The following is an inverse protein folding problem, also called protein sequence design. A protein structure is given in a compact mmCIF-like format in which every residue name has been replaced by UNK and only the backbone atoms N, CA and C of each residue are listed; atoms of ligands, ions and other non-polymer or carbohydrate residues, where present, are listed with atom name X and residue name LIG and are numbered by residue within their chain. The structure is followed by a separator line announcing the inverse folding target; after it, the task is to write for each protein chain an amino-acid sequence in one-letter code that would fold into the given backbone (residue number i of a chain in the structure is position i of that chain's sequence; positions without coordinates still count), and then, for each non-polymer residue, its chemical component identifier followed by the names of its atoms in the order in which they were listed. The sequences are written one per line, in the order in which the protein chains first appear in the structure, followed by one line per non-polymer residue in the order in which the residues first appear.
data_IF_366594817324
#
_entry.id   IF_366594817324
#
_cell.length_a   1.000
_cell.length_b   1.000
_cell.length_c   1.000
_cell.angle_alpha   90.00
_cell.angle_beta   90.00
_cell.angle_gamma   90.00
#
_symmetry.space_group_name_H-M   'P 1'
#
loop_
_entity.id
_entity.type
_entity.pdbx_description
1 polymer ?
#
# COMPACT_ATOMS: atom_id res chain seq x y z
N UNK A 1 -1.30 -39.81 -41.17
CA UNK A 1 -1.45 -38.21 -41.28
C UNK A 1 -0.51 -37.41 -40.62
N UNK A 2 1.06 -37.33 -41.02
CA UNK A 2 2.26 -36.25 -40.13
C UNK A 2 1.83 -34.90 -40.22
N UNK A 3 1.26 -34.51 -38.92
CA UNK A 3 1.00 -32.66 -39.18
C UNK A 3 2.42 -32.02 -39.51
N UNK A 4 2.12 -30.93 -40.43
CA UNK A 4 3.72 -30.26 -41.04
C UNK A 4 4.44 -30.01 -39.69
N UNK A 5 5.99 -30.46 -39.34
CA UNK A 5 6.94 -30.27 -38.35
C UNK A 5 6.74 -28.76 -37.70
N UNK A 6 6.58 -27.68 -38.20
CA UNK A 6 6.30 -26.07 -38.41
C UNK A 6 5.39 -26.22 -37.27
N UNK A 7 3.90 -26.50 -37.67
CA UNK A 7 3.33 -26.46 -36.51
C UNK A 7 3.35 -27.17 -35.23
N UNK A 8 4.41 -27.78 -34.70
CA UNK A 8 5.07 -28.67 -33.77
C UNK A 8 5.45 -27.79 -33.24
N UNK A 9 6.90 -26.89 -33.56
CA UNK A 9 7.61 -26.44 -33.42
C UNK A 9 6.72 -24.92 -32.64
N UNK A 10 6.44 -24.45 -33.14
CA UNK A 10 5.34 -22.80 -32.82
C UNK A 10 4.49 -23.36 -31.71
N UNK A 11 4.09 -24.30 -31.06
CA UNK A 11 3.19 -25.27 -30.19
C UNK A 11 3.92 -25.42 -29.01
N UNK A 12 5.17 -26.39 -29.70
CA UNK A 12 6.42 -26.32 -28.36
C UNK A 12 7.06 -25.38 -27.97
N UNK A 13 7.64 -24.29 -28.77
CA UNK A 13 8.01 -22.79 -28.37
C UNK A 13 6.99 -21.69 -27.74
N UNK A 14 5.95 -21.79 -27.66
CA UNK A 14 4.35 -20.81 -27.17
C UNK A 14 4.75 -21.78 -25.70
N UNK A 15 4.76 -23.10 -25.29
CA UNK A 15 4.86 -23.69 -24.13
C UNK A 15 5.68 -23.76 -23.58
N UNK A 16 6.78 -23.65 -23.68
CA UNK A 16 8.11 -22.94 -23.25
C UNK A 16 8.12 -21.53 -22.94
N UNK A 17 7.91 -20.87 -23.38
CA UNK A 17 7.60 -19.43 -23.13
C UNK A 17 6.33 -18.88 -21.98
N UNK A 18 5.37 -19.59 -22.10
CA UNK A 18 4.51 -19.68 -20.86
C UNK A 18 4.76 -20.22 -19.74
N UNK A 19 5.88 -21.27 -19.68
CA UNK A 19 6.34 -22.45 -18.40
C UNK A 19 7.91 -21.35 -18.33
N UNK A 20 8.23 -20.77 -18.65
CA UNK A 20 8.96 -19.73 -18.68
C UNK A 20 8.84 -18.38 -18.24
N UNK A 21 7.99 -17.65 -18.37
CA UNK A 21 7.16 -16.62 -17.50
C UNK A 21 6.37 -17.32 -16.42
N UNK A 22 5.79 -18.20 -16.09
CA UNK A 22 5.45 -18.85 -15.44
C UNK A 22 6.47 -18.83 -13.76
N UNK A 23 7.55 -19.61 -14.52
CA UNK A 23 8.60 -19.91 -13.63
C UNK A 23 9.28 -18.53 -13.51
N UNK A 24 9.25 -17.75 -14.05
CA UNK A 24 10.27 -16.11 -13.32
C UNK A 24 9.28 -15.89 -12.52
N UNK A 25 7.92 -15.44 -12.67
CA UNK A 25 7.00 -14.82 -11.90
C UNK A 25 6.80 -16.22 -10.31
N UNK A 26 7.06 -17.41 -10.54
CA UNK A 26 7.31 -17.86 -9.24
C UNK A 26 8.38 -17.20 -8.62
N UNK A 27 9.57 -17.12 -9.08
CA UNK A 27 10.84 -17.25 -8.60
C UNK A 27 10.62 -15.56 -8.34
N UNK A 28 10.33 -14.65 -8.69
CA UNK A 28 9.72 -13.38 -8.11
C UNK A 28 9.23 -13.47 -7.07
N UNK A 29 8.52 -14.04 -6.72
CA UNK A 29 7.77 -13.97 -5.32
C UNK A 29 8.24 -13.40 -3.94
N UNK A 30 9.74 -13.83 -3.84
CA UNK A 30 10.51 -13.33 -2.83
C UNK A 30 10.12 -12.18 -1.62
N UNK A 31 9.84 -11.19 -2.26
CA UNK A 31 10.21 -9.53 -1.68
C UNK A 31 8.63 -8.73 -1.54
N UNK A 32 7.79 -9.38 -1.44
CA UNK A 32 6.28 -9.12 -0.83
C UNK A 32 6.48 -8.57 0.98
N UNK A 33 7.38 -7.87 1.68
CA UNK A 33 7.83 -7.51 2.77
C UNK A 33 6.18 -7.61 3.60
N UNK A 34 5.90 -8.35 4.88
CA UNK A 34 5.23 -8.24 5.65
C UNK A 34 4.37 -7.13 5.95
N UNK A 35 3.59 -6.88 5.08
CA UNK A 35 2.34 -5.52 5.47
C UNK A 35 2.21 -5.22 6.78
N UNK A 36 3.10 -4.25 7.32
CA UNK A 36 3.19 -3.88 8.40
C UNK A 36 1.94 -2.75 8.24
N UNK A 37 1.16 -2.72 9.07
CA UNK A 37 -0.16 -1.64 9.04
C UNK A 37 0.11 -0.17 9.64
N UNK A 38 0.29 0.49 8.58
CA UNK A 38 0.72 2.23 8.43
C UNK A 38 -0.25 2.96 9.63
N UNK A 39 0.54 3.51 10.90
CA UNK A 39 0.04 4.27 11.65
C UNK A 39 -0.50 5.80 11.04
N UNK A 40 -1.94 5.89 11.30
CA UNK A 40 -2.59 7.36 11.26
C UNK A 40 -1.98 8.10 12.16
N UNK A 41 -1.77 9.16 11.93
CA UNK A 41 -1.39 10.46 13.04
C UNK A 41 -2.16 11.65 12.50
N UNK A 42 -3.05 11.90 13.35
CA UNK A 42 -3.45 13.43 12.44
C UNK A 42 -3.13 14.88 12.87
N UNK A 43 -1.86 15.05 11.63
CA UNK A 43 -1.30 16.61 12.25
C UNK A 43 -2.44 17.29 13.15
N UNK A 44 -2.11 18.02 14.02
CA UNK A 44 -2.53 19.11 14.44
C UNK A 44 -4.30 18.98 14.47
N UNK A 45 -4.97 17.76 14.47
CA UNK A 45 -6.40 17.24 14.26
C UNK A 45 -7.03 16.90 12.52
N UNK A 46 -7.87 17.02 12.49
CA UNK A 46 -8.15 16.94 11.35
C UNK A 46 -8.57 18.82 10.50
N UNK A 47 -7.24 18.69 10.58
CA UNK A 47 -6.54 20.45 9.97
C UNK A 47 -7.69 21.11 8.84
N UNK A 48 -7.48 20.05 8.00
CA UNK A 48 -7.89 20.73 6.93
C UNK A 48 -9.72 20.61 6.90
N UNK A 49 -10.45 20.44 7.46
CA UNK A 49 -11.74 20.51 7.68
C UNK A 49 -12.42 21.26 9.11
N UNK A 50 -11.55 21.44 9.62
CA UNK A 50 -11.72 21.74 10.88
C UNK A 50 -10.40 22.94 11.72
N UNK A 51 -10.77 24.29 12.46
CA UNK A 51 -9.54 25.06 12.82
C UNK A 51 -8.16 23.70 14.06
N UNK A 52 -6.73 24.05 13.48
CA UNK A 52 -5.74 23.11 13.82
C UNK A 52 -5.86 23.53 15.10
N UNK A 53 -5.24 22.32 15.92
CA UNK A 53 -5.12 22.24 17.66
C UNK A 53 -6.37 22.63 18.39
N UNK A 54 -7.73 22.14 18.04
CA UNK A 54 -8.74 22.37 18.20
C UNK A 54 -9.76 21.37 18.64
N UNK A 55 -10.77 21.17 19.75
CA UNK A 55 -11.32 20.29 19.93
C UNK A 55 -12.22 19.57 18.86
N UNK A 56 -12.85 20.43 18.17
CA UNK A 56 -13.78 20.04 16.90
C UNK A 56 -12.84 18.99 15.98
N UNK A 57 -11.89 19.64 15.27
CA UNK A 57 -10.30 19.01 14.33
C UNK A 57 -9.95 17.50 15.68
N UNK A 58 -9.79 17.99 16.50
CA UNK A 58 -9.37 16.20 17.83
C UNK A 58 -10.84 15.22 17.45
N UNK A 59 -11.89 15.66 17.67
CA UNK A 59 -13.23 14.98 17.12
C UNK A 59 -13.09 14.17 16.03
N UNK A 60 -13.14 15.71 14.98
CA UNK A 60 -12.96 15.06 13.77
C UNK A 60 -11.98 13.51 13.44
N UNK A 61 -10.92 13.99 13.38
CA UNK A 61 -9.78 13.08 13.74
C UNK A 61 -9.97 11.47 13.88
N UNK A 62 -10.86 11.93 15.48
CA UNK A 62 -10.79 10.36 16.03
C UNK A 62 -12.31 9.67 15.19
N UNK A 63 -13.39 10.35 14.85
CA UNK A 63 -14.36 10.12 14.07
C UNK A 63 -13.89 9.54 12.77
N UNK A 64 -12.92 10.13 11.99
CA UNK A 64 -12.03 9.36 10.99
C UNK A 64 -11.39 8.53 10.76
N UNK A 65 -10.99 7.91 12.00
CA UNK A 65 -10.27 6.66 12.31
C UNK A 65 -8.89 7.24 12.44
N UNK A 66 -8.67 8.07 12.89
CA UNK A 66 -7.15 8.68 13.08
C UNK A 66 -6.54 7.12 14.29
N UNK A 67 -5.30 7.04 14.56
CA UNK A 67 -4.54 6.30 15.99
C UNK A 67 -4.21 7.61 16.26
N UNK A 68 -3.91 8.33 16.45
CA UNK A 68 -3.04 9.24 16.88
C UNK A 68 -3.43 10.44 16.35
N UNK A 69 -3.91 11.59 17.60
CA UNK A 69 -3.67 12.73 17.03
C UNK A 69 -2.50 13.90 17.86
N UNK A 70 -1.73 14.23 16.78
CA UNK A 70 -0.51 15.56 17.23
C UNK A 70 -1.47 16.51 17.44
N UNK A 71 -0.36 17.05 18.73
CA UNK A 71 -0.47 18.43 18.89
C UNK A 71 0.47 19.00 19.06
N UNK A 72 0.63 20.35 18.81
CA UNK A 72 1.41 21.55 19.28
C UNK A 72 1.13 21.94 20.74
N UNK A 73 2.41 22.08 21.58
CA UNK A 73 1.97 22.66 22.82
C UNK A 73 2.95 23.90 23.32
N UNK A 74 2.65 24.58 23.53
CA UNK A 74 3.42 26.19 24.28
C UNK A 74 3.15 26.35 25.42
N UNK A 75 3.94 26.97 26.50
CA UNK A 75 3.92 27.05 27.98
C UNK A 75 3.36 28.61 27.82
N UNK A 76 1.79 29.05 28.74
CA UNK A 76 1.73 30.14 28.70
C UNK A 76 2.95 31.09 29.55
N UNK A 77 2.72 32.29 30.29
CA UNK A 77 3.47 33.02 30.99
C UNK A 77 3.13 32.59 32.41
N UNK A 78 2.01 31.77 32.54
CA UNK A 78 2.38 31.48 33.62
C UNK A 78 1.83 30.04 34.25
N UNK A 79 2.25 29.53 33.08
CA UNK A 79 2.98 27.91 33.20
C UNK A 79 1.65 27.11 32.84
#
# INVERSE_FOLDING_TARGET
MELPASFTVHRALVVCFAACLALVSLLAQENRGTPVRKTLVAHRGASAYAPENTLPAYRLAIKQGADFVEQDLQITRDG
#
